data_IF_837255841326
#
_entry.id   IF_837255841326
#
_cell.length_a   1.000
_cell.length_b   1.000
_cell.length_c   1.000
_cell.angle_alpha   90.00
_cell.angle_beta   90.00
_cell.angle_gamma   90.00
#
_symmetry.space_group_name_H-M   'P 1'
#
loop_
_entity.id
_entity.type
_entity.pdbx_description
1 polymer ?
#
# COMPACT_ATOMS: atom_id res chain seq x y z
N UNK A 1 -6.44 10.11 10.10
CA UNK A 1 -6.00 9.94 8.78
C UNK A 1 -7.08 9.38 8.18
N UNK A 2 -6.91 9.80 6.40
CA UNK A 2 -8.12 8.68 5.99
C UNK A 2 -7.80 7.46 5.28
N UNK A 3 -8.82 6.35 6.07
CA UNK A 3 -8.55 5.18 5.95
C UNK A 3 -8.68 4.25 4.27
N UNK A 4 -9.35 5.17 3.23
CA UNK A 4 -8.83 4.28 2.15
C UNK A 4 -10.44 2.84 1.82
N UNK A 5 -11.15 3.42 3.05
CA UNK A 5 -12.40 2.50 3.90
C UNK A 5 -13.49 3.19 2.50
N UNK A 6 -13.44 4.34 2.00
CA UNK A 6 -14.88 5.38 1.28
C UNK A 6 -15.47 5.93 2.24
N UNK A 7 -15.57 5.95 3.43
CA UNK A 7 -16.06 6.69 5.04
C UNK A 7 -14.99 7.98 5.06
N UNK A 8 -15.63 9.35 4.66
CA UNK A 8 -15.58 10.72 5.06
C UNK A 8 -15.70 11.01 6.39
N UNK A 9 -14.53 10.51 7.41
CA UNK A 9 -14.33 10.72 8.60
C UNK A 9 -14.25 12.19 8.67
N UNK A 10 -14.16 13.17 9.73
CA UNK A 10 -14.10 14.13 10.60
C UNK A 10 -12.54 14.02 11.36
N UNK A 11 -11.96 14.53 11.14
CA UNK A 11 -10.60 14.66 11.83
C UNK A 11 -10.19 16.34 12.84
N UNK A 12 -10.41 16.12 13.96
CA UNK A 12 -10.08 17.26 15.22
C UNK A 12 -8.67 16.76 15.78
N UNK A 13 -7.91 17.53 15.78
CA UNK A 13 -6.23 17.19 16.59
C UNK A 13 -6.36 18.79 16.86
N UNK A 14 -5.83 18.75 18.30
CA UNK A 14 -4.79 19.17 19.21
C UNK A 14 -3.08 18.62 19.21
N UNK A 15 -2.41 19.95 18.60
CA UNK A 15 -0.98 19.75 18.77
C UNK A 15 -0.64 21.01 20.10
N UNK A 16 0.11 20.62 20.93
CA UNK A 16 0.98 21.78 22.07
C UNK A 16 2.10 21.97 21.27
N UNK A 17 2.17 23.26 21.30
CA UNK A 17 3.53 24.25 20.76
C UNK A 17 3.99 24.58 22.17
N UNK A 18 5.14 23.63 22.72
CA UNK A 18 5.92 23.97 23.86
C UNK A 18 6.88 25.66 24.07
N UNK A 19 7.61 25.79 22.92
CA UNK A 19 8.32 26.31 22.99
C UNK A 19 8.24 27.73 22.03
N UNK A 20 8.76 28.75 22.26
CA UNK A 20 8.93 29.87 20.92
C UNK A 20 9.50 29.32 19.54
N UNK A 21 10.12 28.43 19.94
CA UNK A 21 10.79 28.11 18.59
C UNK A 21 9.69 27.42 17.49
N UNK A 22 8.96 26.43 18.12
CA UNK A 22 7.86 25.73 18.07
C UNK A 22 6.61 26.35 17.25
N UNK A 23 6.35 27.57 17.81
CA UNK A 23 5.88 28.53 17.60
C UNK A 23 5.84 29.55 16.50
N UNK A 24 7.29 29.82 16.37
CA UNK A 24 7.58 30.47 15.42
C UNK A 24 7.55 29.35 13.86
N UNK A 25 8.23 28.15 14.44
CA UNK A 25 8.17 27.26 13.22
C UNK A 25 6.55 27.00 12.75
N UNK A 26 5.59 26.69 13.15
CA UNK A 26 4.42 27.18 12.90
C UNK A 26 3.63 28.17 11.99
N UNK A 27 4.29 29.38 12.66
CA UNK A 27 3.74 30.45 12.47
C UNK A 27 4.30 30.05 10.66
N UNK A 28 5.81 29.94 10.19
CA UNK A 28 6.37 30.20 9.49
C UNK A 28 6.13 29.35 8.50
N UNK A 29 5.29 28.17 8.59
CA UNK A 29 4.53 27.35 8.12
C UNK A 29 3.19 27.78 7.76
N UNK A 30 1.98 28.21 8.64
CA UNK A 30 0.82 28.24 8.46
C UNK A 30 0.74 29.92 7.41
N UNK A 31 1.89 30.36 7.94
CA UNK A 31 1.66 32.00 7.46
C UNK A 31 2.34 31.76 5.53
N UNK A 32 2.86 31.33 5.63
CA UNK A 32 3.78 30.67 4.20
C UNK A 32 5.12 31.79 3.90
N UNK A 33 6.00 32.29 5.17
CA UNK A 33 6.64 33.19 5.30
C UNK A 33 8.37 32.41 4.55
N UNK A 34 8.33 31.22 4.18
CA UNK A 34 9.56 30.72 4.05
C UNK A 34 9.57 30.49 2.80
N UNK A 35 11.03 30.50 2.07
CA UNK A 35 11.15 30.42 0.49
C UNK A 35 11.09 28.92 0.41
N UNK A 36 11.30 28.43 0.87
CA UNK A 36 11.26 26.39 0.66
C UNK A 36 10.90 25.89 2.06
N UNK A 37 10.16 24.66 1.58
CA UNK A 37 9.62 23.88 2.61
C UNK A 37 10.16 22.39 2.22
N UNK A 38 10.11 21.70 3.40
CA UNK A 38 10.31 20.49 3.83
C UNK A 38 9.30 19.14 2.80
N UNK A 39 8.07 19.75 3.02
CA UNK A 39 6.66 19.25 2.42
C UNK A 39 6.58 19.71 0.75
N UNK A 40 7.28 18.83 0.26
CA UNK A 40 7.27 19.02 -1.68
C UNK A 40 5.83 19.18 -2.28
N UNK A 41 4.47 18.65 -1.21
CA UNK A 41 3.61 18.71 -2.07
C UNK A 41 2.86 20.73 -1.86
N UNK A 42 3.76 21.23 -0.89
CA UNK A 42 3.23 22.76 -1.48
C UNK A 42 3.37 23.14 -2.54
N UNK A 43 2.57 23.74 -3.31
CA UNK A 43 2.75 24.10 -4.34
C UNK A 43 2.40 25.60 -4.61
N UNK A 44 3.84 26.69 -4.61
CA UNK A 44 3.43 28.07 -4.42
C UNK A 44 2.60 28.55 -5.39
N UNK A 45 2.78 28.50 -6.21
CA UNK A 45 1.98 29.01 -7.50
C UNK A 45 0.18 29.30 -6.94
N UNK A 46 -0.37 28.41 -5.56
CA UNK A 46 -1.23 28.13 -4.94
C UNK A 46 -1.33 28.75 -3.86
N UNK A 47 -0.65 29.28 -3.09
CA UNK A 47 -0.22 29.81 -1.74
C UNK A 47 -1.08 31.24 -1.96
N UNK A 48 -1.61 31.70 -2.76
CA UNK A 48 -2.61 32.81 -2.67
C UNK A 48 -4.13 32.18 -2.95
N UNK A 49 -4.58 31.26 -3.05
CA UNK A 49 -5.81 30.29 -2.77
C UNK A 49 -5.65 30.05 -1.27
N UNK A 50 -4.46 30.29 -0.61
CA UNK A 50 -5.21 29.98 1.32
C UNK A 50 -6.16 30.91 1.49
N UNK A 51 -7.08 30.46 2.35
CA UNK A 51 -7.62 31.10 2.75
C UNK A 51 -7.87 31.74 4.32
N UNK A 52 -7.54 32.91 4.91
CA UNK A 52 -7.16 33.28 6.63
C UNK A 52 -8.47 33.71 6.80
N UNK A 53 -9.34 32.66 7.85
CA UNK A 53 -10.68 32.97 8.41
C UNK A 53 -9.95 34.40 9.58
N UNK A 54 -8.88 33.99 9.82
CA UNK A 54 -8.60 34.89 11.04
C UNK A 54 -7.03 34.50 10.99
N UNK A 55 -6.51 36.29 10.15
CA UNK A 55 -5.34 36.96 10.18
C UNK A 55 -4.25 36.93 11.33
N UNK A 56 -3.11 37.24 11.40
CA UNK A 56 -2.43 37.34 12.09
C UNK A 56 -1.95 38.99 12.08
N UNK A 57 -2.01 39.58 13.42
CA UNK A 57 -1.86 41.42 13.33
C UNK A 57 -0.32 41.56 13.40
N UNK A 58 0.10 40.44 14.00
CA UNK A 58 1.96 40.90 14.09
C UNK A 58 2.55 38.98 14.27
N UNK A 59 3.60 38.86 14.61
CA UNK A 59 3.88 37.34 15.26
C UNK A 59 3.57 37.32 16.20
N UNK A 60 3.12 35.54 16.20
CA UNK A 60 2.29 35.06 17.31
C UNK A 60 2.86 34.84 18.79
N UNK A 61 3.89 35.11 18.91
CA UNK A 61 4.65 35.68 20.56
C UNK A 61 3.99 37.00 20.51
N UNK A 62 4.37 37.91 19.92
CA UNK A 62 3.68 39.44 20.15
C UNK A 62 2.55 39.61 20.12
N UNK A 63 1.55 38.78 19.50
CA UNK A 63 0.37 39.14 19.96
C UNK A 63 -0.18 38.29 21.39
N UNK A 64 0.53 37.28 21.91
CA UNK A 64 0.36 36.59 23.26
C UNK A 64 1.16 37.80 24.03
N UNK A 65 1.73 38.53 24.12
CA UNK A 65 2.71 39.43 24.85
C UNK A 65 1.92 40.61 24.73
N UNK A 66 1.08 41.36 23.98
CA UNK A 66 0.57 42.09 23.79
C UNK A 66 -1.24 41.71 24.25
N UNK A 67 -1.95 40.23 23.85
CA UNK A 67 -3.09 40.12 24.89
C UNK A 67 -2.62 40.09 26.63
N UNK A 68 -1.17 39.18 27.02
CA UNK A 68 -1.24 39.71 28.37
C UNK A 68 -0.91 41.16 28.81
N UNK A 69 -0.44 41.77 28.36
CA UNK A 69 0.23 43.30 28.39
C UNK A 69 -1.93 43.86 28.88
N UNK A 70 -2.81 44.02 27.66
CA UNK A 70 -3.92 44.40 28.14
C UNK A 70 -4.73 43.71 28.56
N UNK A 71 -4.37 42.80 29.72
CA UNK A 71 -5.26 42.08 30.54
C UNK A 71 -6.70 40.50 29.82
N UNK A 72 -6.35 40.87 28.80
CA UNK A 72 -7.12 39.94 27.86
C UNK A 72 -6.78 38.53 28.53
N UNK A 73 -5.53 38.20 28.50
CA UNK A 73 -5.34 37.09 29.00
C UNK A 73 -4.09 37.39 30.64
N UNK A 74 -4.45 36.05 31.02
CA UNK A 74 -3.36 35.90 32.28
C UNK A 74 -2.63 34.94 32.26
N UNK A 75 -1.28 34.95 32.47
CA UNK A 75 -0.17 34.06 33.21
C UNK A 75 0.00 34.04 34.41
N UNK A 76 -0.28 34.59 35.16
CA UNK A 76 0.19 35.15 36.71
C UNK A 76 0.10 33.50 37.16
N UNK A 77 1.24 33.08 37.53
CA UNK A 77 1.14 31.48 38.44
C UNK A 77 1.16 30.49 37.48
N UNK A 78 1.75 30.87 36.27
CA UNK A 78 2.17 29.82 35.24
C UNK A 78 3.64 29.02 35.72
N UNK A 79 4.16 28.16 35.14
CA UNK A 79 5.16 27.84 35.45
C UNK A 79 6.05 28.68 34.23
N UNK A 80 7.28 28.64 34.64
CA UNK A 80 7.95 28.74 32.79
C UNK A 80 8.33 27.82 32.06
N UNK A 81 7.70 26.82 31.85
CA UNK A 81 8.02 25.34 31.28
C UNK A 81 6.36 25.32 31.30
N UNK A 82 5.37 26.05 31.09
CA UNK A 82 4.00 26.06 31.07
C UNK A 82 3.36 26.06 29.26
N UNK A 83 2.81 25.20 28.75
CA UNK A 83 2.16 25.42 27.45
C UNK A 83 1.53 26.61 27.71
N UNK A 84 2.04 27.26 26.43
CA UNK A 84 0.96 28.79 26.25
C UNK A 84 0.13 28.69 25.14
N UNK A 85 -0.06 27.72 24.32
CA UNK A 85 -0.34 27.50 22.83
C UNK A 85 -1.03 26.20 22.52
N UNK A 86 -1.47 26.84 21.56
CA UNK A 86 -2.07 25.31 20.91
C UNK A 86 -2.32 25.53 19.66
N UNK A 87 -2.28 24.70 18.85
CA UNK A 87 -2.85 24.61 17.13
C UNK A 87 -4.18 22.89 17.25
N UNK A 88 -5.27 23.51 16.59
CA UNK A 88 -6.01 23.11 16.67
C UNK A 88 -5.99 22.59 14.90
N UNK A 89 -5.70 21.26 14.11
CA UNK A 89 -5.60 21.31 12.89
C UNK A 89 -7.26 20.24 12.47
N UNK A 90 -8.04 20.44 11.30
CA UNK A 90 -9.90 20.16 11.28
C UNK A 90 -9.21 19.49 9.89
N UNK A 91 -9.76 18.90 9.39
CA UNK A 91 -9.36 17.72 8.16
C UNK A 91 -10.39 16.90 8.23
N UNK A 92 -10.19 16.98 6.87
CA UNK A 92 -11.41 15.57 6.00
C UNK A 92 -10.94 15.18 4.72
N UNK A 93 -10.74 13.69 4.43
CA UNK A 93 -10.18 13.26 3.06
C UNK A 93 -10.25 14.08 2.19
N UNK A 94 -9.66 14.47 1.21
CA UNK A 94 -9.53 14.83 -0.30
C UNK A 94 -10.79 14.62 -1.16
N UNK A 95 -11.86 13.16 -1.18
CA UNK A 95 -12.28 12.65 -1.75
C UNK A 95 -13.51 13.18 -1.41
N UNK A 96 -13.76 14.01 -0.19
CA UNK A 96 -14.97 13.91 0.42
C UNK A 96 -15.34 15.49 -0.46
N UNK A 97 -13.90 16.36 -0.35
CA UNK A 97 -14.33 17.63 -0.99
C UNK A 97 -14.34 18.01 -2.41
N UNK A 98 -13.18 16.62 -3.16
CA UNK A 98 -13.54 16.49 -4.76
C UNK A 98 -14.73 16.57 -5.09
N UNK A 99 -15.78 15.73 -4.42
CA UNK A 99 -17.02 15.09 -4.72
C UNK A 99 -18.03 15.99 -4.58
N UNK A 100 -17.91 16.88 -3.73
CA UNK A 100 -18.74 17.99 -3.25
C UNK A 100 -18.43 19.61 -3.79
N UNK A 101 -17.47 19.59 -4.82
CA UNK A 101 -17.60 21.01 -5.90
C UNK A 101 -16.02 21.25 -5.39
N UNK A 102 -15.21 20.73 -4.53
CA UNK A 102 -13.76 20.78 -4.11
C UNK A 102 -13.52 22.50 -3.73
N UNK A 103 -12.93 23.61 -4.27
CA UNK A 103 -12.49 24.31 -3.31
C UNK A 103 -13.30 25.37 -2.74
N UNK A 104 -14.13 25.34 -3.37
CA UNK A 104 -15.59 26.42 -3.47
C UNK A 104 -16.44 25.87 -2.02
N UNK A 105 -16.20 24.58 -2.03
CA UNK A 105 -16.93 23.65 -1.02
C UNK A 105 -16.29 23.94 0.00
N UNK A 106 -14.99 23.78 0.11
CA UNK A 106 -14.12 23.77 1.11
C UNK A 106 -14.24 24.50 1.79
N UNK A 107 -13.96 25.70 1.05
CA UNK A 107 -13.83 27.40 1.68
C UNK A 107 -15.18 27.57 2.60
N UNK A 108 -16.33 27.25 2.39
CA UNK A 108 -17.88 27.24 3.17
C UNK A 108 -17.97 25.91 4.24
N UNK A 109 -17.54 25.23 3.72
CA UNK A 109 -16.92 24.24 5.01
C UNK A 109 -16.11 24.44 6.34
N UNK A 110 -14.67 25.30 5.73
CA UNK A 110 -13.76 25.64 6.89
C UNK A 110 -14.29 26.96 7.35
N UNK A 111 -15.04 27.39 6.81
CA UNK A 111 -15.55 28.70 7.43
C UNK A 111 -16.77 28.55 8.66
N UNK A 112 -17.13 27.14 8.54
CA UNK A 112 -18.00 26.64 9.66
C UNK A 112 -17.61 26.01 10.18
N UNK A 113 -16.09 25.01 9.89
CA UNK A 113 -15.42 24.45 11.03
C UNK A 113 -14.35 25.80 11.96
N UNK A 114 -14.39 26.93 11.70
CA UNK A 114 -13.57 28.15 12.32
C UNK A 114 -14.66 28.76 13.39
N UNK A 115 -16.23 28.88 13.01
CA UNK A 115 -17.11 28.69 14.02
C UNK A 115 -17.03 27.65 15.15
N UNK A 116 -16.87 27.07 14.76
CA UNK A 116 -17.16 25.83 15.15
C UNK A 116 -15.36 26.08 16.18
N UNK A 117 -14.43 26.17 16.03
CA UNK A 117 -13.13 26.32 16.37
C UNK A 117 -13.46 27.75 17.37
N UNK A 118 -13.72 28.36 17.34
CA UNK A 118 -14.45 29.72 17.65
C UNK A 118 -15.65 29.17 19.04
N UNK A 119 -16.11 28.42 19.37
CA UNK A 119 -16.79 27.54 20.40
C UNK A 119 -15.87 26.49 21.43
N UNK A 120 -15.26 26.07 20.52
CA UNK A 120 -14.18 25.08 21.12
C UNK A 120 -13.17 25.56 22.16
N UNK A 121 -12.76 26.88 21.56
CA UNK A 121 -11.49 27.77 22.05
C UNK A 121 -12.04 28.51 22.95
N UNK A 122 -13.25 29.14 23.24
CA UNK A 122 -13.75 29.57 23.99
C UNK A 122 -14.18 31.32 23.62
N UNK A 123 -14.04 31.77 22.53
CA UNK A 123 -13.78 32.79 21.96
C UNK A 123 -12.81 33.26 20.92
N UNK A 124 -13.16 34.21 20.21
CA UNK A 124 -12.37 34.44 18.87
C UNK A 124 -10.83 34.94 19.47
N UNK A 125 -11.37 36.47 20.42
CA UNK A 125 -10.26 36.93 20.84
C UNK A 125 -8.82 35.56 21.45
N UNK A 126 -9.33 34.74 21.60
CA UNK A 126 -8.11 33.73 21.80
C UNK A 126 -7.46 32.72 21.31
N UNK A 127 -8.40 33.25 19.85
CA UNK A 127 -7.06 32.65 18.36
C UNK A 127 -6.06 33.89 18.05
N UNK A 128 -5.09 33.04 17.52
CA UNK A 128 -3.82 33.67 16.97
C UNK A 128 -4.19 34.24 15.70
N UNK A 129 -4.26 32.76 15.16
CA UNK A 129 -4.32 32.96 13.61
C UNK A 129 -5.28 31.71 13.20
N UNK A 130 -6.35 31.54 11.91
CA UNK A 130 -6.89 30.63 11.51
C UNK A 130 -6.56 30.73 10.28
N UNK A 131 -5.91 29.80 9.41
CA UNK A 131 -5.86 29.39 7.73
C UNK A 131 -6.25 28.54 7.35
N UNK A 132 -6.95 28.22 6.37
CA UNK A 132 -7.82 26.84 5.42
C UNK A 132 -6.26 26.98 3.83
N UNK A 133 -5.38 25.81 4.25
CA UNK A 133 -4.48 25.85 3.18
C UNK A 133 -4.98 25.05 2.39
N UNK A 134 -4.92 25.60 0.70
CA UNK A 134 -5.23 24.68 -0.15
C UNK A 134 -4.07 24.92 -1.65
N UNK A 135 -3.10 24.46 -0.96
CA UNK A 135 -1.73 24.95 -1.94
C UNK A 135 -0.77 23.23 -1.77
N UNK A 136 -1.25 22.05 -1.11
CA UNK A 136 -0.81 21.07 -0.81
C UNK A 136 -1.43 20.08 -1.89
N UNK A 137 -0.54 19.59 -2.87
CA UNK A 137 -1.00 18.48 -3.25
C UNK A 137 -1.34 16.79 -3.00
N UNK A 138 -2.33 16.66 -3.45
CA UNK A 138 -2.48 14.93 -3.45
C UNK A 138 -2.22 14.38 -4.28
N UNK A 139 -0.85 14.14 -4.37
CA UNK A 139 0.27 12.96 -5.72
C UNK A 139 -0.48 11.62 -5.32
N UNK A 140 -0.69 11.12 -4.17
CA UNK A 140 -1.50 9.55 -4.41
C UNK A 140 -2.94 9.57 -5.26
N UNK A 141 -4.36 10.31 -5.09
CA UNK A 141 -5.27 10.95 -5.60
C UNK A 141 -5.32 11.46 -6.94
N UNK A 142 -4.10 12.46 -7.78
CA UNK A 142 -4.00 12.76 -8.39
C UNK A 142 -3.33 12.10 -9.37
N UNK A 143 -2.71 11.24 -8.99
CA UNK A 143 -1.83 9.82 -9.82
C UNK A 143 -3.34 8.83 -10.11
N UNK A 144 -3.95 8.60 -9.29
CA UNK A 144 -5.14 7.45 -9.43
C UNK A 144 -6.22 8.17 -10.13
N UNK A 145 -6.60 9.54 -10.14
CA UNK A 145 -7.29 10.38 -11.55
C UNK A 145 -7.14 10.66 -12.70
N UNK A 146 -5.52 10.81 -12.64
CA UNK A 146 -4.88 11.50 -13.83
C UNK A 146 -4.81 12.92 -13.71
N UNK A 147 -5.37 13.51 -12.83
CA UNK A 147 -5.76 15.28 -12.44
C UNK A 147 -5.31 15.44 -11.39
N UNK A 148 -5.23 17.13 -11.51
CA UNK A 148 -4.57 17.57 -9.83
C UNK A 148 -5.85 17.86 -9.11
N UNK A 149 -5.19 16.93 -8.09
CA UNK A 149 -6.35 16.95 -6.75
C UNK A 149 -5.39 17.30 -5.67
N UNK A 150 -5.98 18.45 -5.00
CA UNK A 150 -5.84 18.82 -4.00
C UNK A 150 -5.99 18.91 -2.68
N UNK A 151 -5.37 19.11 -1.40
CA UNK A 151 -5.79 19.04 0.07
C UNK A 151 -6.30 20.01 0.85
N UNK A 152 -6.66 19.78 1.53
CA UNK A 152 -7.75 21.17 1.94
C UNK A 152 -7.69 20.98 3.62
N UNK A 153 -6.79 21.82 4.35
CA UNK A 153 -7.25 21.10 6.20
C UNK A 153 -7.14 22.89 6.81
N UNK A 154 -7.71 22.69 7.85
CA UNK A 154 -7.83 24.44 8.60
C UNK A 154 -6.79 23.70 9.83
N UNK A 155 -5.72 24.48 10.39
CA UNK A 155 -4.59 25.60 11.22
C UNK A 155 -5.43 26.37 12.09
N UNK A 156 -5.61 26.24 12.88
CA UNK A 156 -5.89 27.38 14.24
C UNK A 156 -5.16 27.31 14.93
N UNK A 157 -4.42 28.04 15.10
CA UNK A 157 -3.17 28.68 16.55
C UNK A 157 -4.23 29.81 17.30
N UNK A 158 -4.19 29.11 18.78
CA UNK A 158 -5.20 29.62 20.05
C UNK A 158 -4.03 30.00 21.24
N UNK A 159 -4.35 30.32 22.34
CA UNK A 159 -4.09 30.52 23.47
C UNK A 159 -5.12 29.72 24.32
N UNK A 160 -4.61 28.55 24.99
CA UNK A 160 -5.55 27.37 25.74
C UNK A 160 -6.08 28.50 27.04
N UNK A 161 -7.25 29.39 27.10
CA UNK A 161 -7.39 29.71 28.08
C UNK A 161 -8.85 29.10 29.40
N UNK A 162 -8.75 29.60 30.18
CA UNK A 162 -9.79 29.06 31.49
C UNK A 162 -10.36 30.11 32.45
N UNK A 163 -11.83 30.43 32.83
CA UNK A 163 -12.05 31.17 33.54
C UNK A 163 -11.54 31.00 34.65
N UNK A 164 -10.63 31.74 35.68
CA UNK A 164 -10.19 31.18 37.20
C UNK A 164 -10.50 32.54 38.52
N UNK A 165 -11.70 32.47 39.08
CA UNK A 165 -11.38 32.98 40.16
C UNK A 165 -10.38 33.04 41.30
N UNK A 166 -10.07 34.16 41.58
CA UNK A 166 -8.53 34.01 42.40
C UNK A 166 -10.18 34.67 43.80
N UNK A 167 -9.63 33.94 45.15
CA UNK A 167 -9.88 34.53 46.33
C UNK A 167 -9.49 35.16 47.23
N UNK A 168 -10.17 35.85 47.82
CA UNK A 168 -9.07 36.72 49.47
C UNK A 168 -8.27 35.89 50.03
N UNK A 169 -7.15 36.24 50.19
CA UNK A 169 -6.31 35.05 51.20
C UNK A 169 -7.22 35.01 52.30
N UNK A 170 -6.70 33.94 52.96
CA UNK A 170 -7.06 33.52 54.73
C UNK A 170 -6.15 34.68 55.55
N UNK A 171 -5.35 35.20 55.09
CA UNK A 171 -4.87 36.71 56.07
C UNK A 171 -4.81 37.79 55.37
N UNK A 172 -6.52 37.65 54.70
CA UNK A 172 -7.15 39.23 54.51
C UNK A 172 -7.21 40.01 55.96
N UNK A 173 -7.48 41.27 56.13
CA UNK A 173 -7.23 42.19 57.27
C UNK A 173 -8.51 41.84 57.25
N UNK A 174 -9.62 42.32 56.74
CA UNK A 174 -11.01 42.18 56.32
C UNK A 174 -11.81 40.55 56.33
N UNK A 175 -12.79 40.23 57.66
CA UNK A 175 -12.74 39.46 57.82
C UNK A 175 -13.92 38.68 56.98
N UNK A 176 -14.46 39.80 56.41
CA UNK A 176 -15.76 39.29 55.36
C UNK A 176 -15.46 39.15 54.13
N UNK A 177 -14.08 39.43 54.13
CA UNK A 177 -14.06 38.94 52.48
C UNK A 177 -12.86 37.87 51.85
N UNK A 178 -12.31 37.23 53.34
CA UNK A 178 -11.71 36.12 53.03
C UNK A 178 -12.90 35.07 52.58
N UNK A 179 -11.88 34.09 51.51
CA UNK A 179 -13.09 33.02 51.04
C UNK A 179 -13.83 33.31 49.60
N UNK A 180 -13.53 34.80 49.89
CA UNK A 180 -15.01 35.73 48.62
C UNK A 180 -14.10 35.43 47.64
N UNK A 181 -14.73 36.10 46.08
CA UNK A 181 -14.11 36.00 45.02
C UNK A 181 -13.23 37.84 45.26
N UNK A 182 -12.00 37.80 44.86
CA UNK A 182 -11.37 39.13 44.55
C UNK A 182 -10.99 39.15 43.80
N UNK A 183 -11.23 38.53 42.44
CA UNK A 183 -10.85 38.89 40.59
C UNK A 183 -11.25 37.79 39.96
N UNK A 184 -11.74 37.36 39.10
CA UNK A 184 -12.09 36.88 38.02
C UNK A 184 -11.01 36.56 36.76
N UNK A 185 -10.31 36.17 36.62
CA UNK A 185 -9.11 36.03 35.48
C UNK A 185 -9.73 35.02 34.66
N UNK A 186 -9.30 35.60 33.31
CA UNK A 186 -8.85 34.48 31.95
C UNK A 186 -7.55 33.74 32.16
N UNK A 187 -7.53 32.75 32.69
CA UNK A 187 -5.81 31.87 32.92
C UNK A 187 -5.78 31.15 31.86
N UNK A 188 -4.68 31.41 31.11
CA UNK A 188 -3.66 31.01 30.20
C UNK A 188 -3.18 29.14 30.61
N UNK A 189 -3.90 28.10 30.49
CA UNK A 189 -3.99 26.66 30.99
C UNK A 189 -4.56 25.55 30.21
N UNK A 190 -3.03 25.04 29.43
CA UNK A 190 -3.63 24.19 28.57
C UNK A 190 -4.24 22.45 29.53
N UNK A 191 -3.65 22.46 30.25
CA UNK A 191 -4.16 21.62 31.20
C UNK A 191 -5.54 21.38 31.87
N UNK A 192 -5.72 22.32 32.03
CA UNK A 192 -7.45 22.51 32.59
C UNK A 192 -8.42 22.93 31.60
N UNK A 193 -7.88 23.40 30.28
CA UNK A 193 -8.45 23.25 29.16
C UNK A 193 -9.06 22.42 28.60
N UNK A 194 -7.84 21.50 28.66
CA UNK A 194 -8.61 19.59 27.97
C UNK A 194 -8.62 19.11 29.14
N UNK A 195 -9.24 18.94 30.18
CA UNK A 195 -9.07 18.44 31.52
C UNK A 195 -10.31 17.10 30.89
N UNK A 196 -9.98 16.08 31.57
CA UNK A 196 -11.01 14.82 31.25
C UNK A 196 -12.39 15.16 32.06
N UNK A 197 -13.50 15.13 31.26
CA UNK A 197 -14.63 15.08 31.71
C UNK A 197 -15.31 13.92 32.19
N UNK A 198 -15.82 13.76 33.17
CA UNK A 198 -17.00 12.74 33.17
C UNK A 198 -17.93 12.08 32.67
N UNK A 199 -17.61 10.69 31.98
CA UNK A 199 -19.16 10.15 31.56
C UNK A 199 -20.34 9.97 32.34
N UNK A 200 -21.29 10.35 31.63
CA UNK A 200 -22.81 10.60 32.52
C UNK A 200 -23.06 9.27 31.70
N UNK A 201 -24.25 8.99 32.21
CA UNK A 201 -25.48 8.24 32.47
C UNK A 201 -26.80 8.92 32.02
N UNK A 202 -27.60 8.11 31.38
CA UNK A 202 -29.01 8.51 30.94
C UNK A 202 -29.20 9.59 32.32
N UNK A 203 -29.45 10.08 32.82
CA UNK A 203 -30.11 10.64 34.11
C UNK A 203 -29.03 11.39 34.45
N UNK A 204 -27.87 11.60 33.66
CA UNK A 204 -26.88 12.83 34.09
C UNK A 204 -25.70 12.83 35.11
N UNK A 205 -25.77 11.18 35.14
CA UNK A 205 -25.18 11.31 36.60
C UNK A 205 -23.90 10.72 36.22
N UNK A 206 -22.49 11.12 36.60
CA UNK A 206 -21.11 10.40 36.56
C UNK A 206 -21.40 8.88 36.86
N UNK A 207 -21.03 8.44 35.37
CA UNK A 207 -20.79 6.87 35.44
C UNK A 207 -19.64 6.02 36.09
N UNK A 208 -19.64 5.20 37.01
CA UNK A 208 -18.79 4.43 37.82
C UNK A 208 -18.26 2.84 37.40
N UNK A 209 -16.73 3.08 37.15
CA UNK A 209 -16.18 1.65 36.75
C UNK A 209 -17.06 0.59 38.15
N UNK A 210 -16.39 -0.46 38.03
CA UNK A 210 -16.66 -1.71 38.86
C UNK A 210 -16.03 -1.18 40.23
N UNK A 211 -15.21 -0.47 40.26
CA UNK A 211 -14.27 -0.27 41.76
C UNK A 211 -14.33 1.11 41.91
N UNK A 212 -15.86 2.12 41.62
CA UNK A 212 -16.73 3.09 42.24
C UNK A 212 -15.68 4.19 41.41
N UNK A 213 -14.59 4.02 40.88
CA UNK A 213 -14.04 5.08 40.31
C UNK A 213 -14.80 5.88 39.01
N UNK A 214 -15.06 7.34 39.20
CA UNK A 214 -15.62 8.05 37.77
C UNK A 214 -15.14 7.65 36.60
N UNK A 215 -15.51 7.24 35.27
CA UNK A 215 -15.20 6.78 34.18
C UNK A 215 -14.97 7.98 33.37
N UNK A 216 -13.50 8.31 32.55
CA UNK A 216 -13.36 9.55 32.42
C UNK A 216 -13.06 9.66 30.62
N UNK A 217 -13.46 10.24 29.90
CA UNK A 217 -13.44 10.75 28.65
C UNK A 217 -12.16 11.35 28.87
N UNK A 218 -11.54 11.23 27.49
CA UNK A 218 -10.20 11.80 27.20
C UNK A 218 -11.00 12.92 26.11
N UNK A 219 -10.06 14.40 27.00
CA UNK A 219 -10.33 15.36 26.52
C UNK A 219 -10.45 15.36 24.66
N UNK A 220 -9.73 14.96 24.22
CA UNK A 220 -9.53 14.85 22.73
C UNK A 220 -10.95 13.82 22.10
N UNK A 221 -11.10 13.31 22.96
CA UNK A 221 -12.47 12.91 22.44
C UNK A 221 -13.67 13.21 22.51
N UNK A 222 -13.82 14.11 23.32
CA UNK A 222 -14.79 15.46 23.20
C UNK A 222 -14.40 16.39 22.46
N UNK A 223 -13.07 17.05 22.19
CA UNK A 223 -13.11 17.50 21.00
C UNK A 223 -13.48 16.83 19.84
N UNK A 224 -13.02 15.73 19.34
CA UNK A 224 -13.89 15.06 18.07
C UNK A 224 -15.18 14.95 17.96
N UNK A 225 -15.96 14.87 19.05
CA UNK A 225 -17.07 14.66 18.80
C UNK A 225 -18.13 16.06 18.88
N UNK A 226 -17.27 17.09 19.54
CA UNK A 226 -17.54 18.28 19.52
C UNK A 226 -17.82 19.63 18.06
N UNK A 227 -16.36 18.82 17.60
CA UNK A 227 -16.33 19.05 16.38
C UNK A 227 -17.50 18.36 15.33
N UNK A 228 -17.72 17.18 15.50
CA UNK A 228 -18.46 16.18 14.59
C UNK A 228 -19.95 16.78 14.55
N UNK A 229 -20.38 17.16 15.87
CA UNK A 229 -21.82 17.53 16.37
C UNK A 229 -21.80 18.64 15.60
N UNK A 230 -20.59 19.69 15.97
CA UNK A 230 -21.08 20.70 15.05
C UNK A 230 -21.20 21.01 13.55
N UNK A 231 -20.15 20.24 12.94
CA UNK A 231 -20.55 20.30 11.41
C UNK A 231 -21.58 19.18 10.66
N UNK A 232 -21.92 18.55 11.30
CA UNK A 232 -23.56 17.75 11.24
C UNK A 232 -24.68 18.82 11.78
N UNK A 233 -24.45 19.83 12.78
CA UNK A 233 -25.54 20.64 12.77
C UNK A 233 -25.42 22.30 11.92
N UNK A 234 -24.17 22.79 11.19
CA UNK A 234 -23.96 23.05 10.04
C UNK A 234 -24.26 22.78 8.47
N UNK A 235 -25.00 21.12 8.74
CA UNK A 235 -25.61 20.51 7.47
C UNK A 235 -24.89 19.40 6.84
N UNK A 236 -23.61 19.38 7.63
CA UNK A 236 -22.78 18.41 6.45
C UNK A 236 -22.85 16.88 7.25
N UNK A 237 -23.91 16.03 6.87
CA UNK A 237 -24.74 15.01 7.71
C UNK A 237 -24.50 13.82 6.75
N UNK A 238 -23.44 13.47 5.82
CA UNK A 238 -22.78 12.59 5.00
C UNK A 238 -21.12 12.41 5.65
N UNK A 239 -20.81 13.55 6.25
CA UNK A 239 -19.36 12.72 7.47
C UNK A 239 -19.86 12.40 8.53
N UNK A 240 -18.14 11.20 8.70
CA UNK A 240 -18.98 10.33 9.61
C UNK A 240 -17.85 11.05 11.08
N UNK A 241 -17.82 10.09 12.53
CA UNK A 241 -17.36 10.92 13.43
C UNK A 241 -15.87 9.63 13.07
N UNK A 242 -14.66 9.97 13.70
CA UNK A 242 -13.62 9.04 14.07
C UNK A 242 -13.87 7.45 14.88
N UNK A 243 -12.96 6.62 14.70
CA UNK A 243 -13.81 5.72 15.61
C UNK A 243 -13.49 5.82 17.25
N UNK A 244 -14.36 5.87 17.91
CA UNK A 244 -14.46 6.08 19.64
C UNK A 244 -13.40 5.20 20.01
N UNK A 245 -12.47 5.28 21.10
CA UNK A 245 -11.55 4.32 21.48
C UNK A 245 -10.36 3.26 20.81
N UNK A 246 -10.14 4.31 19.63
CA UNK A 246 -9.01 4.13 18.11
C UNK A 246 -7.98 4.03 19.14
N UNK A 247 -7.02 3.18 18.90
CA UNK A 247 -5.80 2.81 19.93
C UNK A 247 -5.06 3.39 18.29
N UNK A 248 -4.90 3.47 17.52
CA UNK A 248 -3.88 4.28 16.39
C UNK A 248 -3.26 5.39 16.71
N UNK A 249 -1.86 4.92 16.61
CA UNK A 249 -0.97 5.62 17.26
C UNK A 249 -0.45 6.93 16.03
N UNK A 250 -0.81 8.17 16.57
CA UNK A 250 -0.02 9.27 15.31
C UNK A 250 1.03 9.28 14.41
N UNK A 251 0.82 9.38 13.38
CA UNK A 251 1.97 9.58 12.46
C UNK A 251 1.90 10.58 12.30
N UNK A 252 3.30 11.03 12.29
CA UNK A 252 3.61 12.46 11.51
C UNK A 252 3.59 12.67 10.38
N UNK A 253 3.49 13.72 9.46
CA UNK A 253 3.10 13.73 7.85
C UNK A 253 4.36 12.87 7.40
N UNK A 254 5.50 13.09 7.73
CA UNK A 254 6.97 12.01 7.39
C UNK A 254 6.89 10.55 7.20
N UNK A 255 6.46 10.27 8.31
CA UNK A 255 5.94 9.16 8.73
C UNK A 255 4.88 8.73 8.09
N UNK A 256 3.88 8.78 7.38
CA UNK A 256 2.67 8.70 7.16
C UNK A 256 3.16 8.23 5.81
N UNK A 257 4.16 9.49 4.94
CA UNK A 257 4.35 9.06 3.26
C UNK A 257 4.77 8.09 3.71
N UNK A 258 6.26 7.97 4.18
CA UNK A 258 7.07 6.53 4.05
C UNK A 258 5.78 5.78 4.43
N UNK A 259 5.51 5.04 5.22
CA UNK A 259 4.81 3.89 5.38
C UNK A 259 3.39 3.81 3.70
N UNK A 260 3.02 4.83 3.38
CA UNK A 260 2.04 4.83 2.14
C UNK A 260 3.00 4.65 0.95
N UNK A 261 4.09 5.41 0.68
CA UNK A 261 4.91 4.74 -0.29
C UNK A 261 5.50 3.09 -0.10
N UNK A 262 5.79 3.06 0.82
CA UNK A 262 6.41 1.37 1.60
C UNK A 262 5.24 0.35 0.40
N UNK A 263 3.82 0.69 1.27
CA UNK A 263 3.03 -0.72 0.78
C UNK A 263 2.98 0.02 -0.72
N UNK A 264 2.92 0.92 -1.20
CA UNK A 264 3.18 1.00 -2.54
C UNK A 264 4.25 -0.01 -3.88
N UNK A 265 5.39 0.82 -2.96
CA UNK A 265 6.58 -0.25 -3.43
C UNK A 265 6.18 -1.77 -3.57
N UNK A 266 5.65 -2.01 -2.40
CA UNK A 266 5.43 -3.40 -2.15
C UNK A 266 4.37 -4.23 -3.15
N UNK A 267 3.54 -3.03 -3.35
CA UNK A 267 2.28 -3.35 -4.39
C UNK A 267 3.06 -3.42 -6.13
N UNK A 268 3.71 -2.71 -6.35
CA UNK A 268 4.16 -2.38 -7.55
C UNK A 268 5.44 -3.71 -7.75
N UNK A 269 6.12 -4.04 -6.62
CA UNK A 269 6.75 -5.12 -6.60
C UNK A 269 6.16 -6.54 -6.89
N UNK A 270 5.14 -6.49 -6.46
CA UNK A 270 4.13 -8.04 -6.64
C UNK A 270 4.03 -7.91 -8.05
N UNK A 271 3.41 -7.00 -8.72
CA UNK A 271 2.76 -7.19 -10.13
C UNK A 271 4.40 -7.19 -11.28
N UNK A 272 5.66 -6.66 -10.79
CA UNK A 272 6.72 -6.61 -11.43
C UNK A 272 7.11 -8.49 -11.33
N UNK A 273 6.71 -8.64 -10.21
CA UNK A 273 6.90 -10.47 -10.19
C UNK A 273 5.80 -11.37 -11.01
N UNK A 274 4.99 -10.44 -10.98
CA UNK A 274 3.85 -11.63 -11.76
C UNK A 274 4.21 -11.47 -13.52
N UNK A 275 4.62 -10.17 -13.99
CA UNK A 275 5.06 -9.41 -15.29
C UNK A 275 5.92 -10.66 -15.34
N UNK A 276 7.20 -11.16 -14.58
CA UNK A 276 8.15 -11.15 -14.96
C UNK A 276 7.86 -12.97 -15.72
N UNK A 277 6.98 -13.56 -14.41
CA UNK A 277 6.04 -14.78 -14.34
C UNK A 277 5.92 -14.64 -15.65
N UNK A 278 5.01 -14.27 -16.42
CA UNK A 278 4.15 -14.47 -17.50
C UNK A 278 4.66 -13.88 -18.46
N UNK A 279 5.65 -13.06 -18.33
CA UNK A 279 6.68 -13.11 -19.75
C UNK A 279 7.72 -14.14 -20.26
N UNK A 280 7.99 -14.96 -18.74
CA UNK A 280 8.99 -15.89 -18.88
C UNK A 280 7.78 -17.25 -19.35
N UNK A 281 6.97 -17.67 -19.25
CA UNK A 281 5.58 -17.68 -19.61
C UNK A 281 5.15 -17.89 -21.24
N UNK A 282 5.78 -16.70 -21.71
CA UNK A 282 5.42 -16.42 -22.89
C UNK A 282 6.44 -16.92 -23.58
N UNK A 283 8.03 -16.28 -23.27
CA UNK A 283 9.30 -17.18 -24.05
C UNK A 283 9.15 -18.29 -24.26
N UNK A 284 8.99 -18.96 -23.10
CA UNK A 284 8.73 -21.00 -23.13
C UNK A 284 7.18 -21.06 -24.50
N UNK A 285 6.32 -20.75 -24.55
CA UNK A 285 5.72 -20.93 -25.61
C UNK A 285 6.35 -20.51 -26.79
N UNK A 286 6.47 -19.34 -26.98
CA UNK A 286 7.13 -19.17 -28.54
C UNK A 286 7.94 -19.94 -28.58
N UNK A 287 8.79 -20.38 -28.02
CA UNK A 287 10.17 -21.57 -27.86
C UNK A 287 9.40 -22.57 -28.46
N UNK A 288 8.44 -23.18 -27.96
CA UNK A 288 7.60 -24.46 -28.49
C UNK A 288 6.94 -24.35 -30.03
N UNK A 289 6.54 -22.65 -30.43
CA UNK A 289 6.24 -22.38 -31.22
C UNK A 289 7.18 -22.60 -32.57
N UNK A 290 8.02 -21.75 -31.76
CA UNK A 290 9.53 -22.04 -33.01
C UNK A 290 9.93 -23.35 -33.90
N UNK A 291 10.06 -24.08 -32.69
CA UNK A 291 10.29 -25.71 -32.61
C UNK A 291 9.05 -26.16 -33.77
N UNK A 292 8.13 -26.28 -33.35
CA UNK A 292 6.73 -26.85 -34.63
C UNK A 292 6.74 -26.21 -35.85
N UNK A 293 7.70 -24.44 -36.03
CA UNK A 293 7.58 -24.06 -37.48
C UNK A 293 9.15 -24.53 -38.22
N UNK A 294 10.01 -25.01 -37.46
CA UNK A 294 11.48 -25.83 -37.93
C UNK A 294 10.71 -26.52 -38.58
N UNK A 295 10.07 -27.42 -37.38
CA UNK A 295 9.87 -28.94 -38.11
C UNK A 295 8.72 -28.76 -39.39
N UNK A 296 7.80 -28.16 -39.50
CA UNK A 296 7.01 -28.08 -40.20
C UNK A 296 8.01 -27.40 -41.73
N UNK A 297 8.78 -26.76 -41.78
CA UNK A 297 9.22 -26.13 -42.53
C UNK A 297 10.46 -27.31 -43.33
N UNK A 298 10.64 -28.04 -42.68
CA UNK A 298 11.69 -29.39 -43.34
C UNK A 298 11.02 -30.16 -43.59
N UNK A 299 10.12 -30.34 -43.72
CA UNK A 299 8.89 -31.42 -43.92
C UNK A 299 8.43 -30.40 -45.14
N UNK A 300 8.22 -29.48 -45.65
CA UNK A 300 7.72 -28.84 -46.60
C UNK A 300 8.63 -29.03 -47.84
N UNK A 301 10.11 -28.47 -47.63
CA UNK A 301 11.23 -28.79 -48.37
C UNK A 301 10.88 -29.93 -48.90
N UNK A 302 10.92 -31.02 -48.05
CA UNK A 302 11.00 -32.62 -48.67
C UNK A 302 9.76 -32.57 -49.43
N UNK A 303 8.42 -32.41 -48.85
CA UNK A 303 7.47 -32.53 -50.34
C UNK A 303 7.89 -31.73 -51.30
N UNK A 304 7.91 -30.79 -51.73
CA UNK A 304 8.65 -30.09 -52.74
C UNK A 304 9.61 -30.46 -53.39
N UNK A 305 10.40 -31.13 -52.72
CA UNK A 305 11.72 -31.74 -54.12
C UNK A 305 10.82 -33.17 -54.44
N UNK A 306 10.34 -34.09 -53.69
CA UNK A 306 9.72 -35.02 -53.88
C UNK A 306 8.69 -34.40 -55.51
N UNK A 307 7.91 -33.43 -55.13
CA UNK A 307 7.09 -32.97 -56.47
C UNK A 307 7.40 -32.47 -57.38
N UNK A 308 8.52 -31.79 -57.42
CA UNK A 308 9.57 -31.35 -58.41
C UNK A 308 10.23 -32.59 -58.93
N UNK A 309 10.64 -33.44 -58.73
CA UNK A 309 11.00 -34.67 -59.37
C UNK A 309 9.90 -35.84 -59.93
N UNK A 310 9.14 -35.63 -59.56
CA UNK A 310 7.57 -36.23 -60.03
C UNK A 310 7.47 -35.76 -61.32
N UNK A 311 7.21 -34.49 -61.15
CA UNK A 311 7.02 -33.42 -62.26
C UNK A 311 7.94 -34.02 -63.77
N UNK A 312 9.33 -33.74 -63.27
CA UNK A 312 10.63 -33.59 -64.37
C UNK A 312 10.10 -35.05 -64.87
N UNK A 313 9.86 -35.85 -64.36
CA UNK A 313 9.40 -37.48 -65.14
C UNK A 313 8.12 -37.37 -65.31
N UNK A 314 7.44 -36.84 -65.21
CA UNK A 314 6.13 -37.03 -66.19
C UNK A 314 6.39 -36.14 -67.35
N UNK A 315 6.83 -34.64 -67.61
CA UNK A 315 7.58 -34.16 -68.54
C UNK A 315 8.34 -34.72 -69.87
N UNK A 316 9.72 -35.75 -69.49
CA UNK A 316 10.13 -36.29 -69.80
C UNK A 316 9.31 -36.84 -70.48
N UNK A 317 9.79 -37.45 -72.17
CA UNK A 317 9.13 -38.31 -73.32
C UNK A 317 8.02 -37.95 -74.01
N UNK A 318 8.63 -37.05 -74.73
CA UNK A 318 7.32 -36.09 -75.65
C UNK A 318 8.19 -36.41 -77.02
N UNK A 319 9.41 -37.21 -77.16
CA UNK A 319 9.60 -37.75 -78.55
C UNK A 319 11.14 -38.38 -78.12
N UNK A 320 11.63 -39.48 -78.02
CA UNK A 320 13.37 -40.03 -78.34
C UNK A 320 12.87 -41.72 -78.69
N UNK A 321 13.39 -41.73 -79.69
CA UNK A 321 13.83 -42.72 -80.37
C UNK A 321 14.97 -43.56 -79.64
N UNK A 322 14.91 -44.20 -78.92
CA UNK A 322 16.42 -44.83 -78.69
C UNK A 322 16.98 -46.03 -79.27
N UNK A 323 18.19 -45.17 -79.37
CA UNK A 323 19.19 -46.04 -80.86
C UNK A 323 18.69 -47.70 -81.31
N UNK A 324 18.48 -47.31 -82.42
CA UNK A 324 18.64 -48.97 -83.39
C UNK A 324 18.91 -50.35 -82.02
N UNK A 325 17.95 -50.62 -81.64
CA UNK A 325 16.72 -51.75 -81.91
C UNK A 325 15.83 -51.68 -80.94
N UNK A 326 15.24 -51.69 -80.15
CA UNK A 326 14.15 -51.34 -79.43
C UNK A 326 13.21 -49.98 -79.56
N UNK A 327 12.20 -50.51 -79.85
CA UNK A 327 10.87 -49.44 -80.16
C UNK A 327 9.78 -49.76 -78.73
N UNK A 328 10.11 -48.95 -78.09
CA UNK A 328 8.67 -49.21 -76.79
C UNK A 328 7.16 -48.27 -77.26
N UNK A 329 6.61 -49.15 -77.38
CA UNK A 329 5.35 -48.72 -77.52
C UNK A 329 4.54 -47.46 -76.53
N UNK A 330 3.93 -47.03 -76.65
CA UNK A 330 3.21 -45.49 -76.16
C UNK A 330 3.02 -46.41 -74.80
N UNK A 331 2.17 -47.40 -74.38
CA UNK A 331 1.89 -48.13 -73.28
C UNK A 331 3.12 -48.77 -72.36
N UNK A 332 4.24 -49.26 -73.32
CA UNK A 332 5.37 -49.36 -72.30
C UNK A 332 6.12 -48.21 -71.89
N UNK A 333 6.05 -47.54 -72.45
CA UNK A 333 6.20 -45.97 -71.89
C UNK A 333 5.78 -45.65 -70.93
N UNK A 334 4.34 -45.29 -70.57
CA UNK A 334 3.94 -44.90 -70.11
C UNK A 334 3.84 -45.71 -68.31
N UNK A 335 3.88 -47.12 -68.79
CA UNK A 335 3.94 -48.00 -67.87
C UNK A 335 5.68 -47.50 -67.11
N UNK A 336 6.58 -47.49 -67.93
CA UNK A 336 7.77 -47.05 -67.35
C UNK A 336 7.61 -46.06 -66.61
N UNK A 337 6.85 -44.86 -67.01
CA UNK A 337 6.65 -43.72 -66.46
C UNK A 337 6.20 -44.10 -64.90
N UNK A 338 5.20 -44.58 -64.90
CA UNK A 338 4.54 -44.88 -63.81
C UNK A 338 5.15 -45.52 -62.57
N UNK A 339 6.30 -46.82 -62.76
CA UNK A 339 6.86 -47.35 -62.07
C UNK A 339 8.30 -46.69 -61.74
N UNK A 340 8.80 -45.76 -62.59
CA UNK A 340 9.71 -44.27 -62.19
C UNK A 340 9.13 -43.46 -60.69
N UNK A 341 8.19 -43.24 -61.21
CA UNK A 341 7.27 -42.03 -60.70
C UNK A 341 6.88 -43.20 -59.28
N UNK A 342 6.45 -43.90 -59.00
CA UNK A 342 6.27 -45.04 -58.01
C UNK A 342 7.44 -45.46 -57.20
N UNK A 343 8.43 -45.65 -58.11
CA UNK A 343 9.78 -46.01 -57.53
C UNK A 343 10.35 -44.86 -56.68
N UNK A 344 10.21 -43.66 -57.11
CA UNK A 344 10.67 -42.77 -56.39
C UNK A 344 10.11 -42.59 -54.76
N UNK A 345 8.31 -42.54 -54.88
CA UNK A 345 7.50 -42.42 -53.98
C UNK A 345 8.05 -43.13 -53.47
N UNK A 346 8.16 -44.35 -53.63
CA UNK A 346 8.81 -45.69 -52.50
C UNK A 346 9.77 -45.14 -51.66
N UNK A 347 11.24 -44.93 -52.72
CA UNK A 347 12.21 -44.57 -52.27
C UNK A 347 12.21 -43.56 -51.15
N UNK A 348 11.14 -42.47 -51.31
CA UNK A 348 11.20 -41.26 -50.24
C UNK A 348 10.34 -41.67 -49.26
N UNK A 349 9.26 -42.82 -49.13
CA UNK A 349 8.99 -43.66 -48.01
C UNK A 349 9.73 -44.57 -47.14
N UNK A 350 10.58 -45.38 -47.79
CA UNK A 350 11.19 -46.01 -47.34
C UNK A 350 12.41 -45.19 -46.18
N UNK A 351 12.80 -44.09 -46.94
CA UNK A 351 13.71 -43.38 -46.43
C UNK A 351 12.84 -42.25 -45.09
N UNK A 352 12.11 -42.07 -45.07
CA UNK A 352 11.42 -41.38 -44.23
C UNK A 352 10.93 -42.15 -43.46
N UNK A 353 10.54 -44.01 -43.43
CA UNK A 353 10.25 -44.99 -42.25
C UNK A 353 11.66 -45.21 -41.82
N UNK A 354 12.88 -45.39 -42.55
CA UNK A 354 13.97 -45.88 -41.87
C UNK A 354 14.48 -44.76 -41.01
N UNK A 355 14.19 -43.40 -41.19
CA UNK A 355 14.42 -42.11 -40.39
C UNK A 355 13.72 -42.28 -39.28
N UNK A 356 12.04 -42.55 -39.52
CA UNK A 356 11.55 -42.99 -38.31
C UNK A 356 11.91 -44.08 -37.49
N UNK A 357 12.36 -44.88 -37.64
CA UNK A 357 12.64 -46.28 -37.55
C UNK A 357 14.42 -45.89 -36.23
N UNK A 358 15.18 -45.07 -36.93
CA UNK A 358 16.64 -44.54 -36.04
C UNK A 358 15.88 -43.81 -35.08
N UNK A 359 14.90 -42.77 -35.23
CA UNK A 359 14.66 -42.05 -34.08
C UNK A 359 13.81 -42.71 -32.76
N UNK A 360 12.93 -43.90 -33.97
CA UNK A 360 12.41 -44.86 -32.41
C UNK A 360 13.24 -45.80 -31.62
N UNK A 361 14.48 -46.19 -32.28
CA UNK A 361 15.49 -46.77 -31.95
C UNK A 361 16.41 -45.91 -30.70
N UNK A 362 16.40 -44.89 -31.17
CA UNK A 362 16.82 -43.70 -30.34
C UNK A 362 16.38 -43.50 -28.84
N UNK A 363 15.03 -43.30 -28.86
CA UNK A 363 14.09 -43.18 -28.23
C UNK A 363 13.98 -44.35 -27.37
N UNK A 364 13.97 -45.16 -27.28
CA UNK A 364 13.92 -46.55 -27.33
C UNK A 364 15.49 -47.28 -26.01
N UNK A 365 16.15 -46.45 -26.89
CA UNK A 365 17.75 -46.51 -26.08
C UNK A 365 17.56 -45.89 -24.70
N UNK A 366 17.59 -44.60 -25.10
CA UNK A 366 17.55 -43.64 -24.01
C UNK A 366 16.96 -43.86 -22.66
N UNK A 367 15.25 -44.39 -23.18
CA UNK A 367 14.46 -45.03 -21.81
C UNK A 367 14.71 -46.33 -21.34
N UNK A 368 15.20 -47.10 -22.30
CA UNK A 368 16.73 -47.99 -21.85
C UNK A 368 17.15 -47.55 -20.54
N UNK A 369 17.87 -46.86 -20.72
CA UNK A 369 18.86 -46.51 -19.92
C UNK A 369 18.47 -45.87 -18.57
N UNK A 370 17.19 -45.17 -18.93
CA UNK A 370 16.38 -44.58 -17.71
C UNK A 370 15.90 -45.68 -16.82
N UNK A 371 15.45 -46.86 -17.75
CA UNK A 371 14.60 -47.35 -16.69
C UNK A 371 15.81 -48.79 -15.95
N UNK A 372 16.83 -48.82 -16.49
CA UNK A 372 17.91 -49.16 -16.22
C UNK A 372 18.70 -48.48 -14.82
N UNK A 373 19.01 -47.40 -14.84
CA UNK A 373 18.84 -46.17 -13.22
C UNK A 373 18.10 -46.36 -12.60
N UNK A 374 16.83 -46.22 -13.16
CA UNK A 374 15.57 -46.10 -12.13
C UNK A 374 15.93 -47.61 -11.42
N UNK A 375 16.01 -48.51 -11.82
CA UNK A 375 15.96 -50.17 -11.87
C UNK A 375 17.07 -50.16 -10.59
N UNK A 376 17.85 -49.73 -10.93
CA UNK A 376 19.11 -50.06 -9.98
C UNK A 376 19.38 -49.14 -8.75
N UNK A 377 18.54 -47.71 -8.66
CA UNK A 377 18.70 -47.24 -8.02
C UNK A 377 17.27 -47.78 -6.64
N UNK A 378 16.05 -48.20 -7.73
CA UNK A 378 14.88 -49.40 -6.56
C UNK A 378 15.89 -50.14 -5.86
N UNK A 379 16.72 -50.97 -6.51
CA UNK A 379 17.73 -52.35 -6.22
C UNK A 379 18.04 -51.91 -4.86
N UNK A 380 18.92 -50.32 -5.17
CA UNK A 380 19.65 -50.10 -3.76
C UNK A 380 18.67 -49.55 -2.62
N UNK A 381 17.82 -48.91 -3.21
CA UNK A 381 17.00 -48.43 -1.89
C UNK A 381 16.10 -49.77 -1.31
N UNK A 382 16.05 -50.56 -1.91
CA UNK A 382 15.30 -52.00 -1.91
C UNK A 382 16.37 -52.89 -0.57
N UNK A 383 17.39 -52.89 -1.25
CA UNK A 383 18.77 -53.16 0.24
C UNK A 383 18.83 -52.20 0.79
N UNK A 384 18.83 -50.62 1.34
CA UNK A 384 18.75 -50.42 2.30
C UNK A 384 17.47 -50.41 3.03
N UNK A 385 16.75 -50.82 2.55
CA UNK A 385 14.95 -50.04 2.88
C UNK A 385 14.76 -52.18 3.95
N UNK A 386 15.85 -53.24 3.45
CA UNK A 386 15.52 -55.16 4.14
C UNK A 386 15.52 -54.71 5.28
N UNK A 387 16.60 -54.21 6.17
CA UNK A 387 16.15 -54.27 7.24
C UNK A 387 14.83 -53.97 7.99
N UNK A 388 14.40 -52.74 7.51
CA UNK A 388 13.52 -52.26 7.79
C UNK A 388 12.25 -52.89 7.37
N UNK A 389 12.14 -53.74 6.13
CA UNK A 389 10.99 -54.81 5.74
C UNK A 389 10.76 -55.64 6.70
N UNK A 390 12.11 -56.42 6.87
CA UNK A 390 12.47 -57.61 7.94
C UNK A 390 11.53 -57.86 9.21
N UNK A 391 11.63 -56.31 9.61
CA UNK A 391 11.76 -56.05 11.28
C UNK A 391 9.40 -55.48 11.25
N UNK A 392 9.74 -54.72 10.05
CA UNK A 392 7.74 -54.71 9.77
C UNK A 392 6.91 -56.28 9.35
N UNK A 393 8.14 -57.26 8.90
CA UNK A 393 7.47 -58.58 9.16
C UNK A 393 7.05 -59.54 10.39
N UNK A 394 8.11 -58.97 11.01
CA UNK A 394 8.59 -59.81 12.42
C UNK A 394 7.25 -58.91 13.57
N UNK A 395 7.25 -57.50 13.45
CA UNK A 395 6.78 -56.79 14.51
C UNK A 395 6.17 -55.12 14.02
N UNK A 396 5.07 -55.62 12.95
CA UNK A 396 4.53 -54.54 12.15
C UNK A 396 4.04 -53.25 13.08
N UNK A 397 3.44 -53.51 14.23
CA UNK A 397 2.40 -51.82 14.91
C UNK A 397 3.25 -51.55 15.59
N UNK A 398 4.60 -52.37 16.40
CA UNK A 398 5.45 -51.42 16.91
C UNK A 398 6.46 -50.53 16.00
N UNK A 399 6.57 -51.30 14.53
CA UNK A 399 7.19 -50.07 13.33
C UNK A 399 6.74 -49.20 13.30
N UNK A 400 5.83 -49.33 12.65
CA UNK A 400 4.39 -48.12 12.86
C UNK A 400 4.79 -46.92 13.20
N UNK A 401 4.27 -47.41 14.80
CA UNK A 401 4.14 -46.65 16.09
C UNK A 401 5.52 -45.55 16.08
N UNK A 402 6.30 -46.28 16.14
CA UNK A 402 8.33 -45.97 16.05
C UNK A 402 8.16 -44.65 14.98
N UNK A 403 7.85 -45.01 13.71
CA UNK A 403 8.06 -43.82 12.91
C UNK A 403 7.44 -42.71 12.68
N UNK A 404 5.86 -43.05 13.09
CA UNK A 404 5.23 -41.75 13.65
C UNK A 404 5.29 -41.36 14.34
N UNK A 405 6.11 -41.30 15.28
CA UNK A 405 6.88 -40.38 16.64
C UNK A 405 8.40 -39.83 16.31
N UNK A 406 8.64 -40.29 15.06
CA UNK A 406 10.31 -40.01 14.40
C UNK A 406 9.03 -38.42 13.30
N UNK A 407 8.55 -38.83 12.69
CA UNK A 407 7.98 -37.63 11.71
C UNK A 407 7.05 -37.04 12.57
N UNK A 408 6.65 -36.61 13.25
CA UNK A 408 6.30 -35.79 13.95
C UNK A 408 7.06 -35.09 14.61
N UNK A 409 8.36 -35.27 14.85
CA UNK A 409 9.64 -34.55 15.46
C UNK A 409 9.71 -33.87 14.28
N UNK A 410 10.01 -34.41 13.16
CA UNK A 410 10.91 -33.82 12.21
C UNK A 410 10.21 -32.65 11.39
N UNK A 411 8.90 -32.65 11.46
CA UNK A 411 7.53 -31.58 11.38
C UNK A 411 8.40 -29.89 12.24
N UNK A 412 8.51 -30.55 13.25
CA UNK A 412 8.59 -29.49 14.14
C UNK A 412 10.23 -28.62 14.10
N UNK A 413 11.32 -29.27 13.30
CA UNK A 413 12.53 -29.07 13.34
C UNK A 413 12.81 -28.13 12.22
N UNK A 414 12.16 -28.29 11.17
CA UNK A 414 12.26 -27.41 9.64
C UNK A 414 11.82 -26.10 9.66
N UNK A 415 10.67 -26.16 10.73
CA UNK A 415 10.79 -24.38 11.07
C UNK A 415 11.63 -23.79 12.06
N UNK A 416 12.14 -24.56 12.35
CA UNK A 416 13.49 -23.34 13.40
C UNK A 416 14.83 -23.42 12.61
N UNK A 417 14.94 -23.74 11.20
CA UNK A 417 16.46 -23.57 10.74
C UNK A 417 16.14 -23.44 9.25
N UNK A 418 15.63 -22.16 8.84
CA UNK A 418 16.17 -21.19 7.84
C UNK A 418 17.28 -19.94 7.94
N UNK A 419 18.65 -20.58 8.23
CA UNK A 419 19.73 -19.18 8.11
C UNK A 419 19.74 -18.60 6.68
N UNK A 420 19.78 -17.41 7.09
CA UNK A 420 20.10 -16.54 6.02
C UNK A 420 21.45 -16.53 5.08
N UNK A 421 21.03 -16.18 3.35
CA UNK A 421 22.12 -16.26 2.46
C UNK A 421 23.74 -15.35 3.02
N UNK A 422 24.57 -16.40 2.48
CA UNK A 422 26.04 -15.85 2.17
C UNK A 422 26.38 -15.98 0.71
N UNK A 423 26.25 -15.07 -0.28
CA UNK A 423 26.99 -15.38 -1.56
C UNK A 423 27.62 -14.45 -1.57
N UNK A 424 29.24 -15.06 -1.60
CA UNK A 424 30.20 -14.51 -2.25
C UNK A 424 30.79 -15.69 -3.06
N UNK A 425 30.77 -15.06 -4.64
CA UNK A 425 31.61 -14.74 -5.58
C UNK A 425 32.93 -15.31 -5.21
N UNK A 426 33.25 -16.50 -6.33
CA UNK A 426 34.25 -16.14 -7.60
C UNK A 426 33.95 -16.96 -8.41
N UNK A 427 34.01 -16.79 -9.94
CA UNK A 427 34.65 -15.78 -10.70
C UNK A 427 35.62 -17.31 -11.42
N UNK A 428 35.14 -17.47 -12.61
CA UNK A 428 35.99 -17.80 -13.78
C UNK A 428 36.49 -19.01 -13.57
N UNK A 429 36.82 -19.90 -14.78
CA UNK A 429 36.63 -20.27 -16.38
C UNK A 429 35.17 -20.80 -17.03
#
# INVERSE_FOLDING_TARGET
MARNDGIDRTVARNQDLPTPDDVAKIQEHNEREKDSYSNQDIVPERTPLNVHFKTPTDDYVKMFEQMEQDGVISTRGLKPDAIKYGELVFDVNSAYFYNHGGYEFAKQFYADAYKAAVEIVGGEQYILSAVMHADEHNRAMSEALGEDVYHYHLHVVYIPVVEKQILWSKRCKDEALRGTVKETITQVSRSKKWDSKPVLDEDGNPKLNEKGKKILRSSYSVLQDDFFNFMRAAGYTDVERGERGSTEEHLTVTQFKVQAEQQRLEAVTGQVAQAEQSLEDAKAATEKQKKKLEALQKETKAAKAIALTVQDIEAMGKKATFGNNITLTPDECDTLKRYATNGILFHAENERLKGKLESAQKSASIWKQRCEEANKKYQELKQKAQPFLDALEIASEKVRAFINSILARGKETQEHKAPARKRGQDMEI
#
